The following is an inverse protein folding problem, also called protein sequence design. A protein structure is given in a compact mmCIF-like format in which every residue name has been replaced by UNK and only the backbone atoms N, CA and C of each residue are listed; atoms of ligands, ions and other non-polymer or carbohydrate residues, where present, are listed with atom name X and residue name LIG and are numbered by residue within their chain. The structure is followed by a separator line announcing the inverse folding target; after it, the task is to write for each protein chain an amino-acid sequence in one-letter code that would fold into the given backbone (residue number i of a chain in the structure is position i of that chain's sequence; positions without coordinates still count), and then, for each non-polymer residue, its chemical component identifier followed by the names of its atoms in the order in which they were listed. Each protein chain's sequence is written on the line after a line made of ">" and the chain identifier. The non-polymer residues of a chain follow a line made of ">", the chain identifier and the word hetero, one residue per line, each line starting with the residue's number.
data_IF_576050900677
#
_entry.id   IF_576050900677
#
_cell.length_a   1.000
_cell.length_b   1.000
_cell.length_c   1.000
_cell.angle_alpha   90.00
_cell.angle_beta   90.00
_cell.angle_gamma   90.00
#
_symmetry.space_group_name_H-M   'P 1'
#
loop_
_entity.id
_entity.type
_entity.pdbx_description
1 polymer ?
#
# COMPACT_ATOMS: atom_id res chain seq x y z
N UNK A 1 27.70 37.76 13.53
CA UNK A 1 27.38 36.87 14.24
C UNK A 1 26.93 35.15 14.13
N UNK A 2 28.17 34.63 13.61
CA UNK A 2 27.99 32.87 13.45
C UNK A 2 26.87 32.42 14.42
N UNK A 3 25.58 32.15 14.21
CA UNK A 3 24.67 31.56 15.04
C UNK A 3 25.21 30.06 14.81
N UNK A 4 24.97 29.69 16.13
CA UNK A 4 25.36 28.30 16.57
C UNK A 4 24.92 27.12 15.41
N UNK A 5 24.86 26.49 14.84
CA UNK A 5 23.79 25.42 13.75
C UNK A 5 23.68 24.68 14.86
N UNK A 6 22.35 24.77 15.06
CA UNK A 6 21.47 23.87 16.39
C UNK A 6 21.54 22.23 15.95
N UNK A 7 21.98 21.34 16.75
CA UNK A 7 22.45 19.89 16.73
C UNK A 7 21.93 19.74 15.62
N UNK A 8 20.31 19.41 15.62
CA UNK A 8 19.55 19.16 14.41
C UNK A 8 20.19 19.60 12.93
N UNK A 9 20.51 20.87 13.12
CA UNK A 9 21.26 21.48 11.76
C UNK A 9 22.23 20.54 10.90
N UNK A 10 22.89 20.69 12.08
CA UNK A 10 24.07 20.34 12.08
C UNK A 10 23.91 18.18 11.23
N UNK A 11 23.17 17.66 12.11
CA UNK A 11 22.70 16.39 11.96
C UNK A 11 21.82 16.00 10.71
N UNK A 12 21.35 16.72 10.37
CA UNK A 12 19.80 16.22 9.24
C UNK A 12 20.38 17.46 7.76
N UNK A 13 21.78 18.50 8.66
CA UNK A 13 21.97 19.12 7.16
C UNK A 13 20.57 20.72 6.50
N UNK A 14 19.96 20.72 7.83
CA UNK A 14 19.04 21.52 7.35
C UNK A 14 19.52 22.86 6.24
N UNK A 15 20.26 23.50 6.80
CA UNK A 15 20.54 24.41 5.91
C UNK A 15 20.98 24.12 4.72
N UNK A 16 21.53 23.35 4.67
CA UNK A 16 22.77 23.20 3.32
C UNK A 16 21.52 22.45 2.33
N UNK A 17 20.45 21.98 2.79
CA UNK A 17 19.06 21.05 1.73
C UNK A 17 18.55 22.62 1.37
N UNK A 18 19.13 23.81 1.75
CA UNK A 18 18.01 25.28 1.65
C UNK A 18 16.78 24.61 2.31
N UNK A 19 16.56 24.37 3.55
CA UNK A 19 15.52 24.18 4.28
C UNK A 19 15.30 24.86 5.82
N UNK A 20 14.23 25.29 6.87
CA UNK A 20 14.15 25.49 7.88
C UNK A 20 13.60 24.81 8.78
N UNK A 21 13.77 24.51 10.14
CA UNK A 21 13.34 23.95 11.14
C UNK A 21 11.54 24.17 11.31
N UNK A 22 11.32 25.56 10.95
CA UNK A 22 9.73 25.70 11.02
C UNK A 22 9.03 24.84 9.68
N UNK A 23 9.76 24.62 8.34
CA UNK A 23 9.69 24.37 7.49
C UNK A 23 9.57 22.86 7.50
N UNK A 24 10.72 22.39 8.21
CA UNK A 24 10.41 20.78 8.16
C UNK A 24 9.40 20.38 9.00
N UNK A 25 9.25 21.07 10.50
CA UNK A 25 8.32 20.98 10.96
C UNK A 25 6.76 21.24 9.87
N UNK A 26 6.70 21.77 9.49
CA UNK A 26 5.25 22.39 8.89
C UNK A 26 5.29 21.15 7.62
N UNK A 27 6.29 20.71 7.08
CA UNK A 27 6.28 19.33 5.79
C UNK A 27 5.51 18.52 6.92
N UNK A 28 6.19 18.08 7.53
CA UNK A 28 6.05 16.99 8.27
C UNK A 28 4.52 16.59 9.11
N UNK A 29 3.81 17.87 9.44
CA UNK A 29 2.37 17.89 9.70
C UNK A 29 1.91 17.82 8.48
N UNK A 30 2.27 18.41 7.22
CA UNK A 30 1.45 18.65 6.18
C UNK A 30 1.42 16.37 5.41
N UNK A 31 2.93 16.08 5.30
CA UNK A 31 3.04 14.72 5.05
C UNK A 31 1.98 13.95 5.87
N UNK A 32 1.90 14.05 7.04
CA UNK A 32 1.48 13.19 7.72
C UNK A 32 -0.49 13.63 7.98
N UNK A 33 -0.73 14.61 7.87
CA UNK A 33 -2.30 14.95 7.40
C UNK A 33 -2.84 13.91 6.08
N UNK A 34 -1.88 14.03 4.90
CA UNK A 34 -2.48 13.86 3.68
C UNK A 34 -1.99 12.12 3.60
N UNK A 35 -1.68 11.37 4.49
CA UNK A 35 -1.37 10.34 5.15
C UNK A 35 -2.09 9.48 6.15
N UNK A 36 -2.85 10.26 7.16
CA UNK A 36 -3.50 9.96 8.14
C UNK A 36 -4.34 8.72 7.90
N UNK A 37 -5.08 9.13 6.36
CA UNK A 37 -6.18 8.04 5.48
C UNK A 37 -6.25 6.72 6.55
N UNK A 38 -4.70 6.70 6.11
CA UNK A 38 -4.17 5.02 5.97
C UNK A 38 -4.83 4.10 7.37
N UNK A 39 -4.54 5.29 8.74
CA UNK A 39 -4.84 4.76 10.11
C UNK A 39 -6.17 4.35 10.34
N UNK A 40 -7.07 4.65 9.07
CA UNK A 40 -8.35 3.92 8.57
C UNK A 40 -8.82 2.92 8.03
N UNK A 41 -7.46 3.02 6.84
CA UNK A 41 -8.26 2.25 5.93
C UNK A 41 -6.93 0.94 5.92
N UNK A 42 -6.06 0.53 6.63
CA UNK A 42 -5.12 -0.65 6.80
C UNK A 42 -6.47 -1.29 8.01
N UNK A 43 -6.84 -0.90 8.51
CA UNK A 43 -7.18 -1.86 9.52
C UNK A 43 -8.88 -2.52 9.18
N UNK A 44 -9.28 -1.37 8.43
CA UNK A 44 -10.38 -1.77 7.42
C UNK A 44 -9.55 -3.55 6.65
N UNK A 45 -9.36 -2.74 5.67
CA UNK A 45 -8.50 -3.90 4.71
C UNK A 45 -8.15 -5.21 5.10
N UNK A 46 -7.40 -4.96 6.21
CA UNK A 46 -6.55 -6.47 6.81
C UNK A 46 -7.53 -6.71 7.89
N UNK A 47 -8.94 -6.36 8.00
CA UNK A 47 -10.28 -7.10 9.16
C UNK A 47 -10.99 -7.94 8.01
N UNK A 48 -11.38 -7.09 6.68
CA UNK A 48 -12.11 -7.36 5.93
C UNK A 48 -12.40 -8.82 5.46
N UNK A 49 -10.99 -9.53 5.17
CA UNK A 49 -11.56 -11.10 5.15
C UNK A 49 -12.45 -11.92 6.58
N UNK A 50 -12.30 -11.64 7.54
CA UNK A 50 -13.01 -12.13 8.61
C UNK A 50 -14.28 -11.54 8.38
N UNK A 51 -14.83 -10.73 8.28
CA UNK A 51 -16.09 -9.92 7.46
C UNK A 51 -16.76 -10.75 7.14
N UNK A 52 -15.74 -11.28 5.85
CA UNK A 52 -16.66 -11.92 4.82
C UNK A 52 -17.03 -13.42 5.12
N UNK A 53 -15.95 -13.94 5.84
CA UNK A 53 -16.14 -14.84 6.69
C UNK A 53 -17.34 -15.42 7.64
N UNK A 54 -17.54 -14.12 8.13
CA UNK A 54 -18.88 -14.37 8.88
C UNK A 54 -18.26 -13.91 10.54
N UNK A 55 -16.96 -13.89 10.57
CA UNK A 55 -15.89 -13.54 12.27
C UNK A 55 -16.21 -12.09 12.79
N UNK A 56 -17.12 -11.14 12.74
CA UNK A 56 -17.28 -10.11 12.90
C UNK A 56 -16.68 -9.81 14.18
N UNK A 57 -16.63 -10.35 15.32
CA UNK A 57 -15.94 -10.50 16.35
C UNK A 57 -13.83 -10.56 16.07
N UNK A 58 -13.79 -11.40 15.35
CA UNK A 58 -12.16 -11.38 15.20
C UNK A 58 -11.80 -10.45 14.21
N UNK A 59 -12.45 -9.62 12.85
CA UNK A 59 -11.91 -8.71 12.52
C UNK A 59 -11.97 -7.27 13.24
N UNK A 60 -13.01 -6.98 14.35
CA UNK A 60 -13.23 -5.66 14.97
C UNK A 60 -11.59 -6.29 15.87
N UNK A 61 -11.27 -7.69 16.65
CA UNK A 61 -10.11 -7.08 17.28
C UNK A 61 -8.92 -6.77 16.21
N UNK A 62 -9.17 -7.83 14.83
CA UNK A 62 -7.96 -6.95 14.12
C UNK A 62 -7.73 -5.66 13.73
N UNK A 63 -8.83 -5.27 13.44
CA UNK A 63 -8.74 -3.94 13.13
C UNK A 63 -8.04 -2.78 14.26
N UNK A 64 -8.75 -3.15 15.49
CA UNK A 64 -7.94 -2.51 16.49
C UNK A 64 -6.97 -2.89 16.98
N UNK A 65 -5.63 -4.08 16.91
CA UNK A 65 -4.94 -4.14 16.60
C UNK A 65 -3.84 -3.88 15.46
N UNK A 66 -4.10 -3.94 14.48
CA UNK A 66 -4.04 -3.31 12.98
C UNK A 66 -3.64 -1.88 12.96
N UNK A 67 -4.51 -1.20 14.05
CA UNK A 67 -4.28 0.67 13.98
C UNK A 67 -3.36 0.79 14.82
N UNK A 68 -2.98 0.01 16.06
CA UNK A 68 -1.89 0.18 16.96
C UNK A 68 -0.73 -0.02 16.50
N UNK A 69 -0.43 -1.06 15.49
CA UNK A 69 0.44 -1.57 14.48
C UNK A 69 0.63 -1.05 13.60
N UNK A 70 -0.53 -0.69 12.97
CA UNK A 70 0.34 0.32 12.01
C UNK A 70 0.83 1.81 12.35
N UNK A 71 0.32 2.40 13.24
CA UNK A 71 1.06 3.65 14.22
C UNK A 71 2.69 2.89 14.52
N UNK A 72 2.81 2.18 14.96
CA UNK A 72 3.81 1.75 15.57
C UNK A 72 4.61 1.36 14.39
N UNK A 73 3.80 0.13 13.25
CA UNK A 73 4.82 0.21 12.12
C UNK A 73 5.32 1.40 11.12
N UNK A 74 4.58 2.32 11.05
CA UNK A 74 4.76 3.56 10.47
C UNK A 74 5.82 4.84 11.04
N UNK A 75 5.53 4.59 12.42
CA UNK A 75 6.49 5.22 13.65
C UNK A 75 7.87 4.74 13.30
N UNK A 76 8.16 3.35 12.71
CA UNK A 76 9.30 2.39 13.17
C UNK A 76 9.92 3.15 11.72
N UNK A 77 9.38 2.80 10.87
CA UNK A 77 9.90 2.88 9.15
C UNK A 77 10.17 4.36 8.59
N UNK A 78 9.32 5.34 9.47
CA UNK A 78 9.45 6.60 9.07
C UNK A 78 10.81 7.59 9.76
N UNK A 79 11.14 6.84 11.44
CA UNK A 79 11.90 7.05 12.03
C UNK A 79 13.85 6.46 11.27
N UNK A 80 13.37 5.18 10.98
CA UNK A 80 14.46 4.85 10.07
C UNK A 80 14.98 5.81 8.65
N UNK A 81 13.54 6.35 7.97
CA UNK A 81 13.76 7.15 6.69
C UNK A 81 14.40 8.50 7.36
N UNK A 82 13.70 8.88 8.71
CA UNK A 82 14.57 10.27 9.17
C UNK A 82 15.85 10.32 9.83
N UNK A 83 16.36 9.20 10.40
CA UNK A 83 17.94 9.27 11.15
C UNK A 83 18.87 7.98 9.84
N UNK A 84 18.67 7.24 9.61
CA UNK A 84 19.15 6.48 8.42
C UNK A 84 19.42 6.53 7.40
N UNK A 85 18.15 7.03 6.76
CA UNK A 85 18.16 7.50 5.35
C UNK A 85 18.24 9.08 5.33
N UNK A 86 18.01 9.76 5.87
CA UNK A 86 17.98 10.80 6.17
C UNK A 86 17.30 11.65 5.08
N UNK A 87 15.86 11.36 4.51
CA UNK A 87 15.36 12.02 3.53
C UNK A 87 13.75 12.31 4.26
N UNK A 88 12.63 12.99 3.34
CA UNK A 88 11.39 13.15 3.57
C UNK A 88 10.47 12.85 3.39
N UNK A 89 11.03 10.99 3.42
CA UNK A 89 10.24 10.32 3.20
C UNK A 89 8.93 9.82 4.29
N UNK A 90 8.05 9.72 3.88
CA UNK A 90 7.21 8.82 5.14
C UNK A 90 7.02 7.27 4.72
N UNK A 91 7.09 6.14 5.85
CA UNK A 91 6.80 5.08 5.36
C UNK A 91 5.41 4.45 5.58
N UNK A 92 3.98 4.21 5.23
CA UNK A 92 3.47 3.52 6.15
C UNK A 92 2.90 2.37 5.57
N UNK A 93 1.79 1.34 5.62
CA UNK A 93 1.48 0.43 5.21
C UNK A 93 1.17 0.40 3.86
N UNK A 94 1.83 -0.43 2.64
CA UNK A 94 1.38 0.23 1.48
C UNK A 94 0.14 -0.59 0.90
N UNK A 95 -0.69 0.41 0.15
CA UNK A 95 -2.11 0.16 -0.11
C UNK A 95 -1.97 -1.26 -1.03
N UNK A 96 -1.58 -1.41 -1.69
CA UNK A 96 -1.34 -2.56 -2.72
C UNK A 96 -1.21 -3.59 -2.21
N UNK A 97 0.38 -3.77 -1.80
CA UNK A 97 0.02 -5.38 -0.86
C UNK A 97 -0.40 -5.96 1.01
N UNK A 98 -1.53 -4.25 1.21
CA UNK A 98 -2.52 -4.45 2.26
C UNK A 98 -3.68 -5.56 1.56
N UNK A 99 -4.03 -5.09 0.49
CA UNK A 99 -4.43 -5.83 -0.60
C UNK A 99 -4.57 -7.06 -0.75
N UNK A 100 -2.94 -7.37 -1.06
CA UNK A 100 -2.56 -8.55 -1.61
C UNK A 100 -2.20 -9.28 -0.37
N UNK A 101 -2.50 -8.88 0.86
CA UNK A 101 -2.41 -9.81 2.21
C UNK A 101 -4.00 -10.28 2.44
N UNK A 102 -4.65 -9.31 2.45
CA UNK A 102 -6.30 -9.31 3.12
C UNK A 102 -6.89 -10.40 2.07
N UNK A 103 -7.03 -10.49 0.26
CA UNK A 103 -7.43 -11.13 -0.42
C UNK A 103 -6.83 -11.83 -0.85
N UNK A 104 -5.77 -11.61 -1.21
CA UNK A 104 -5.33 -13.07 -1.84
C UNK A 104 -4.70 -14.12 -1.11
N UNK A 105 -3.90 -13.62 0.04
CA UNK A 105 -3.15 -14.71 1.10
C UNK A 105 -4.86 -15.09 2.01
N UNK A 106 -5.23 -13.63 2.63
CA UNK A 106 -6.09 -14.30 3.87
C UNK A 106 -7.22 -15.12 2.91
N UNK A 107 -8.00 -14.39 2.33
CA UNK A 107 -9.39 -14.71 1.61
C UNK A 107 -9.38 -15.85 0.47
N UNK A 108 -8.74 -15.57 -0.69
CA UNK A 108 -8.27 -16.68 -1.54
C UNK A 108 -7.37 -17.80 -1.41
N UNK A 109 -6.29 -17.57 -0.38
CA UNK A 109 -5.64 -19.45 -0.15
C UNK A 109 -6.29 -19.76 0.99
N UNK A 110 -7.05 -19.02 1.96
CA UNK A 110 -7.17 -19.67 2.84
C UNK A 110 -6.26 -19.59 4.02
N UNK A 111 -5.63 -18.57 4.37
CA UNK A 111 -4.29 -18.93 5.48
C UNK A 111 -5.27 -17.60 6.42
N UNK A 112 -4.96 -18.04 7.55
CA UNK A 112 -5.10 -16.88 8.53
C UNK A 112 -4.14 -15.31 9.03
N UNK A 113 -4.50 -14.03 9.13
CA UNK A 113 -3.85 -13.21 9.53
C UNK A 113 -2.38 -13.59 10.01
N UNK A 114 -2.53 -13.88 11.24
CA UNK A 114 -1.04 -14.34 12.13
C UNK A 114 -0.40 -15.11 11.03
N UNK A 115 -0.96 -16.21 10.03
CA UNK A 115 0.06 -17.03 8.68
C UNK A 115 0.48 -16.18 8.55
N UNK A 116 -0.28 -14.49 7.61
CA UNK A 116 0.12 -14.09 6.87
C UNK A 116 1.00 -13.28 7.34
N UNK A 117 0.96 -12.60 8.29
CA UNK A 117 2.04 -11.74 8.92
C UNK A 117 3.37 -12.71 8.97
N UNK A 118 3.50 -14.05 9.51
CA UNK A 118 4.88 -14.69 9.27
C UNK A 118 5.12 -14.55 7.69
N UNK A 119 4.58 -14.62 6.77
CA UNK A 119 5.06 -14.62 5.47
C UNK A 119 5.68 -13.21 4.94
N UNK A 120 4.98 -12.11 6.11
CA UNK A 120 5.63 -10.83 5.49
C UNK A 120 6.91 -10.70 6.50
N UNK A 121 6.97 -11.01 7.79
CA UNK A 121 8.17 -11.43 8.30
C UNK A 121 9.23 -11.89 7.77
N UNK A 122 9.11 -13.58 7.19
CA UNK A 122 9.90 -13.82 6.51
C UNK A 122 10.57 -12.89 4.79
N UNK A 123 9.55 -11.92 4.13
CA UNK A 123 9.73 -11.79 3.25
C UNK A 123 10.79 -10.22 3.44
N UNK A 124 10.55 -9.94 5.07
CA UNK A 124 11.27 -8.70 5.79
C UNK A 124 12.64 -9.08 5.48
N UNK A 125 13.00 -10.02 5.94
CA UNK A 125 14.33 -11.07 6.52
C UNK A 125 14.69 -11.09 4.99
N UNK A 126 14.31 -11.35 4.10
CA UNK A 126 14.60 -11.79 2.58
C UNK A 126 15.22 -10.62 2.38
N UNK A 127 14.44 -9.40 2.27
CA UNK A 127 14.49 -8.15 1.57
C UNK A 127 15.40 -7.48 2.19
N UNK A 128 15.84 -7.77 3.73
CA UNK A 128 17.17 -7.17 4.32
C UNK A 128 18.13 -7.95 3.77
N UNK A 129 18.38 -9.27 3.65
CA UNK A 129 19.36 -10.18 3.00
C UNK A 129 20.33 -9.72 1.73
N UNK A 130 18.89 -9.52 0.87
CA UNK A 130 18.90 -9.11 -0.64
C UNK A 130 19.17 -7.67 -0.91
N UNK A 131 19.68 -6.77 -0.16
CA UNK A 131 19.24 -5.28 -0.03
C UNK A 131 20.99 -5.65 0.64
N UNK A 132 21.44 -6.21 1.66
CA UNK A 132 22.47 -5.95 2.36
C UNK A 132 23.44 -6.66 1.35
N UNK A 133 23.16 -7.32 0.21
CA UNK A 133 24.58 -8.15 -0.45
C UNK A 133 24.31 -7.12 -2.06
N UNK A 134 23.52 -6.19 -2.54
CA UNK A 134 22.79 -4.97 -3.36
C UNK A 134 22.45 -6.08 -4.64
N UNK A 135 22.03 -7.20 -4.16
CA UNK A 135 20.89 -7.75 -5.26
C UNK A 135 19.37 -6.80 -5.84
N UNK A 136 18.84 -6.46 -4.33
CA UNK A 136 17.74 -5.16 -4.50
C UNK A 136 18.03 -4.65 -5.80
N UNK A 137 18.69 -3.74 -5.51
CA UNK A 137 19.74 -2.81 -6.20
C UNK A 137 19.42 -3.69 -7.79
N UNK A 138 20.14 -4.16 -8.24
CA UNK A 138 20.56 -4.78 -9.44
C UNK A 138 19.36 -5.60 -10.04
N UNK A 139 18.33 -5.88 -8.98
CA UNK A 139 16.61 -6.71 -9.71
C UNK A 139 16.24 -5.03 -10.10
N UNK A 140 16.17 -4.09 -9.40
CA UNK A 140 15.75 -2.81 -10.11
C UNK A 140 15.90 -2.40 -11.18
N UNK A 141 17.88 -2.39 -11.29
CA UNK A 141 18.25 -1.56 -12.44
C UNK A 141 17.71 -2.99 -13.46
N UNK A 142 17.54 -3.84 -13.54
CA UNK A 142 17.02 -4.88 -14.51
C UNK A 142 15.80 -4.85 -14.99
N UNK A 143 14.97 -4.09 -14.20
CA UNK A 143 13.62 -4.13 -14.74
C UNK A 143 13.51 -3.03 -15.54
N UNK A 144 12.60 -3.23 -17.09
CA UNK A 144 12.70 -2.02 -17.61
C UNK A 144 11.57 -1.15 -17.40
N UNK A 145 12.03 -0.26 -18.11
CA UNK A 145 11.29 1.53 -17.68
C UNK A 145 10.21 1.23 -18.05
N UNK A 146 9.39 0.63 -19.03
CA UNK A 146 8.19 0.09 -19.35
C UNK A 146 7.26 -0.39 -18.42
N UNK A 147 7.46 -1.35 -17.79
CA UNK A 147 7.14 -1.83 -16.61
C UNK A 147 7.47 -1.38 -15.34
N UNK A 148 8.63 -0.82 -15.06
CA UNK A 148 8.80 0.16 -13.70
C UNK A 148 7.86 1.02 -13.45
N UNK A 149 7.51 1.75 -14.69
CA UNK A 149 6.64 3.05 -15.02
C UNK A 149 5.12 2.59 -14.56
N UNK A 150 4.68 1.20 -15.32
CA UNK A 150 3.59 0.96 -15.31
C UNK A 150 3.10 -0.23 -14.20
N UNK A 151 4.07 -0.35 -12.86
CA UNK A 151 3.41 -0.60 -11.57
C UNK A 151 2.68 0.26 -10.82
N UNK A 152 2.88 0.98 -10.81
CA UNK A 152 1.95 2.10 -9.65
C UNK A 152 0.98 2.52 -10.48
N UNK A 153 0.73 2.94 -11.84
CA UNK A 153 -0.56 3.06 -12.36
C UNK A 153 -1.20 1.48 -12.41
N UNK A 154 -0.99 0.33 -12.32
CA UNK A 154 -1.75 -1.04 -12.29
C UNK A 154 -1.87 -1.06 -10.91
N UNK A 155 -1.22 -0.89 -10.42
CA UNK A 155 -1.82 -0.94 -8.15
C UNK A 155 -2.92 -0.01 -8.06
N UNK A 156 -2.89 1.42 -8.51
CA UNK A 156 -3.71 2.52 -8.70
C UNK A 156 -5.38 1.73 -9.09
N UNK A 157 -5.13 0.98 -9.96
CA UNK A 157 -6.21 0.49 -10.82
C UNK A 157 -7.10 -0.52 -10.14
N UNK A 158 -5.97 -1.10 -9.35
CA UNK A 158 -6.18 -2.54 -8.26
C UNK A 158 -6.84 -2.35 -7.03
N UNK A 159 -6.22 -0.91 -6.59
CA UNK A 159 -6.72 -0.68 -5.56
C UNK A 159 -8.15 0.11 -5.58
N UNK A 160 -8.68 0.86 -7.13
CA UNK A 160 -9.50 1.36 -7.23
C UNK A 160 -10.68 0.19 -7.79
N UNK A 161 -10.39 -0.95 -8.39
CA UNK A 161 -11.25 -1.83 -7.68
C UNK A 161 -12.05 -3.06 -6.56
N UNK A 162 -11.01 -2.51 -5.89
CA UNK A 162 -11.46 -2.96 -4.42
C UNK A 162 -12.30 -2.30 -3.82
N UNK A 163 -12.35 -0.55 -4.19
CA UNK A 163 -12.82 0.46 -3.91
C UNK A 163 -14.28 0.42 -4.04
N UNK A 164 -14.33 0.33 -5.41
CA UNK A 164 -15.67 -0.08 -6.33
C UNK A 164 -16.31 -0.93 -5.64
N UNK A 165 -15.81 -2.57 -5.61
CA UNK A 165 -16.13 -3.45 -4.48
C UNK A 165 -17.05 -3.23 -3.48
N UNK A 166 -15.82 -2.61 -2.70
CA UNK A 166 -16.35 -2.44 -1.20
C UNK A 166 -17.55 -1.41 -0.84
N UNK A 167 -17.57 -0.24 -1.99
CA UNK A 167 -18.87 0.53 -1.58
C UNK A 167 -20.07 -0.30 -2.72
N UNK A 168 -19.81 -1.54 -3.10
CA UNK A 168 -20.92 -1.95 -3.70
C UNK A 168 -21.47 -1.46 -4.75
N UNK A 169 -20.81 -0.86 -5.31
CA UNK A 169 -21.16 -0.15 -6.96
C UNK A 169 -20.82 -1.11 -7.91
N UNK A 170 -19.72 -1.64 -7.87
CA UNK A 170 -19.62 -3.23 -8.74
C UNK A 170 -19.40 -4.32 -7.98
N UNK A 171 -20.11 -4.62 -8.39
CA UNK A 171 -21.04 -6.40 -8.08
C UNK A 171 -20.69 -7.70 -9.08
N UNK A 172 -20.56 -8.57 -8.20
CA UNK A 172 -20.10 -9.97 -9.73
C UNK A 172 -21.19 -10.05 -10.32
N UNK A 173 -20.87 -10.50 -11.69
CA UNK A 173 -21.98 -10.93 -12.58
C UNK A 173 -21.26 -12.28 -13.14
N UNK A 174 -21.96 -13.23 -13.50
CA UNK A 174 -21.74 -14.54 -14.21
C UNK A 174 -21.58 -14.74 -15.39
N UNK A 175 -22.24 -13.59 -15.90
CA UNK A 175 -21.86 -13.48 -17.70
C UNK A 175 -20.46 -12.42 -18.00
N UNK A 176 -20.31 -11.39 -17.10
CA UNK A 176 -19.41 -10.65 -17.57
C UNK A 176 -18.35 -10.29 -16.42
N UNK A 177 -18.33 -10.97 -15.38
CA UNK A 177 -17.41 -11.08 -14.22
C UNK A 177 -17.78 -9.93 -13.17
N UNK A 178 -17.97 -8.69 -14.00
CA UNK A 178 -18.53 -7.09 -13.55
C UNK A 178 -19.58 -6.46 -13.44
N UNK A 179 -20.18 -6.39 -13.06
CA UNK A 179 -21.52 -5.31 -13.47
C UNK A 179 -21.42 -4.16 -12.48
N UNK A 180 -22.55 -3.57 -12.52
CA UNK A 180 -22.84 -2.06 -11.63
C UNK A 180 -24.05 -2.16 -10.83
N UNK A 181 -24.46 -1.95 -9.88
CA UNK A 181 -25.32 -2.23 -9.24
C UNK A 181 -26.71 -1.63 -9.69
N UNK A 182 -27.78 -2.54 -9.31
CA UNK A 182 -28.97 -1.86 -10.39
C UNK A 182 -29.44 -0.57 -9.28
N UNK A 183 -29.37 0.66 -9.42
CA UNK A 183 -29.71 1.83 -8.62
C UNK A 183 -31.47 2.00 -8.58
N UNK A 184 -32.00 0.82 -9.56
CA UNK A 184 -33.55 1.18 -9.57
C UNK A 184 -34.16 0.40 -8.69
N UNK A 185 -33.27 -1.13 -8.37
CA UNK A 185 -33.94 -1.49 -6.98
C UNK A 185 -34.53 -0.76 -5.85
N UNK A 186 -34.34 0.53 -5.35
CA UNK A 186 -34.67 1.07 -4.38
C UNK A 186 -36.71 0.98 -4.33
N UNK A 187 -37.07 0.69 -5.22
CA UNK A 187 -38.76 1.05 -6.10
C UNK A 187 -38.90 -0.53 -5.59
N UNK A 188 -38.07 -1.41 -5.42
CA UNK A 188 -38.72 -2.84 -5.32
C UNK A 188 -38.61 -2.81 -3.62
N UNK A 189 -39.99 -3.47 -3.05
CA UNK A 189 -40.31 -4.02 -1.65
C UNK A 189 -38.79 -5.12 -1.17
N UNK A 190 -38.20 -5.16 -0.65
CA UNK A 190 -37.50 -6.29 -0.20
C UNK A 190 -36.06 -5.85 -0.96
N UNK A 191 -35.58 -5.14 -1.47
CA UNK A 191 -34.34 -4.81 -2.12
C UNK A 191 -33.19 -4.55 -0.62
N UNK A 192 -31.52 -4.96 -0.70
CA UNK A 192 -30.70 -4.44 -0.21
C UNK A 192 -30.26 -2.78 -0.37
N UNK A 193 -31.36 -2.13 0.42
CA UNK A 193 -31.15 -0.78 0.70
C UNK A 193 -29.70 -0.32 1.34
N UNK A 194 -29.16 -1.44 1.57
CA UNK A 194 -27.94 -0.33 2.18
C UNK A 194 -26.61 -0.98 1.62
N UNK A 195 -26.56 -1.53 0.50
CA UNK A 195 -25.89 -1.72 -1.16
C UNK A 195 -26.11 -0.50 -1.61
N UNK A 196 -27.08 -0.20 -1.74
CA UNK A 196 -27.45 0.77 -3.11
C UNK A 196 -26.93 2.21 -1.86
N UNK A 197 -27.43 2.66 -0.50
CA UNK A 197 -27.00 3.64 0.39
C UNK A 197 -25.03 3.87 0.82
N UNK A 198 -24.56 2.26 0.28
CA UNK A 198 -23.46 2.50 0.38
C UNK A 198 -22.96 3.34 -1.04
N UNK A 199 -22.91 2.46 -2.15
CA UNK A 199 -22.52 2.61 -3.11
C UNK A 199 -23.01 4.40 -3.43
N UNK A 200 -23.87 5.10 -3.19
CA UNK A 200 -24.28 6.50 -2.99
C UNK A 200 -23.45 7.16 -2.13
N UNK A 201 -23.16 6.50 -0.71
CA UNK A 201 -22.61 7.31 0.15
C UNK A 201 -20.84 7.38 -0.49
N UNK A 202 -20.40 6.20 -1.13
CA UNK A 202 -19.26 6.49 -1.46
C UNK A 202 -18.98 7.53 -2.92
N UNK A 203 -20.31 7.31 -3.81
CA UNK A 203 -20.09 8.31 -4.90
C UNK A 203 -19.36 9.97 -4.31
N UNK A 204 -20.95 10.40 -3.44
CA UNK A 204 -20.96 11.68 -3.23
C UNK A 204 -18.92 11.50 -2.03
N UNK A 205 -19.02 10.97 -1.81
CA UNK A 205 -17.55 10.92 -0.68
C UNK A 205 -16.46 11.33 -1.63
N UNK A 206 -16.89 10.77 -2.85
CA UNK A 206 -15.28 10.72 -3.87
C UNK A 206 -15.55 11.86 -5.02
N UNK A 207 -17.03 12.53 -4.97
CA UNK A 207 -17.16 13.93 -4.69
C UNK A 207 -16.25 14.80 -4.32
N UNK A 208 -16.75 14.80 -2.76
CA UNK A 208 -15.85 16.01 -1.88
C UNK A 208 -14.81 15.59 -2.41
N UNK A 209 -14.40 14.52 -2.33
CA UNK A 209 -12.43 14.58 -2.12
C UNK A 209 -12.06 15.22 -3.32
N UNK A 210 -12.73 14.87 -4.35
CA UNK A 210 -12.01 15.36 -5.46
C UNK A 210 -12.37 16.60 -5.75
N UNK A 211 -13.32 17.68 -5.41
CA UNK A 211 -13.66 19.01 -4.97
C UNK A 211 -12.38 19.44 -4.11
N UNK A 212 -12.40 18.63 -2.84
CA UNK A 212 -11.43 19.04 -1.52
C UNK A 212 -9.77 19.25 -2.34
N UNK A 213 -9.70 17.80 -3.23
CA UNK A 213 -8.51 18.20 -3.47
C UNK A 213 -8.38 19.34 -4.75
N UNK A 214 -9.49 19.17 -5.78
CA UNK A 214 -9.50 20.40 -6.95
C UNK A 214 -9.01 21.49 -6.08
N UNK A 215 -9.16 22.15 -4.98
CA UNK A 215 -8.91 23.43 -4.58
C UNK A 215 -8.21 23.39 -3.56
N UNK A 216 -7.16 22.26 -3.44
CA UNK A 216 -5.80 22.36 -3.04
C UNK A 216 -6.40 22.13 -1.38
N UNK A 217 -6.86 21.50 -0.99
CA UNK A 217 -7.05 21.52 0.45
C UNK A 217 -6.20 20.40 0.77
N UNK A 218 -5.04 20.11 2.01
CA UNK A 218 -4.45 19.53 2.72
C UNK A 218 -5.38 18.46 3.26
N UNK A 219 -4.75 17.09 2.90
CA UNK A 219 -5.98 15.76 3.94
C UNK A 219 -7.22 16.32 3.60
N UNK A 220 -7.42 16.17 1.81
CA UNK A 220 -8.89 16.49 1.32
C UNK A 220 -8.91 14.37 1.10
N UNK A 221 -8.48 13.86 1.39
CA UNK A 221 -8.69 12.14 1.39
C UNK A 221 -9.08 12.03 3.01
N UNK A 222 -8.79 12.30 3.71
CA UNK A 222 -8.98 12.16 5.68
C UNK A 222 -10.83 12.83 5.73
N UNK A 223 -9.94 14.22 5.44
CA UNK A 223 -11.83 15.02 5.15
C UNK A 223 -12.94 14.37 4.62
N UNK A 224 -12.29 13.76 3.37
CA UNK A 224 -13.54 12.72 2.39
C UNK A 224 -14.14 12.03 3.34
N UNK A 225 -13.33 11.31 3.80
CA UNK A 225 -13.70 10.22 4.70
C UNK A 225 -14.35 10.65 5.92
N UNK A 226 -14.50 11.81 6.31
CA UNK A 226 -15.36 12.36 7.79
C UNK A 226 -16.47 12.57 7.06
N UNK A 227 -16.62 13.24 5.69
CA UNK A 227 -17.61 13.46 5.04
C UNK A 227 -18.67 12.46 4.54
N UNK A 228 -17.98 11.76 3.98
CA UNK A 228 -18.55 10.01 3.69
C UNK A 228 -18.90 9.49 5.29
N UNK A 229 -18.28 10.01 5.93
CA UNK A 229 -18.68 9.04 7.21
C UNK A 229 -20.20 9.57 7.99
N UNK A 230 -20.27 11.20 7.93
CA UNK A 230 -21.27 11.81 8.30
C UNK A 230 -22.57 11.66 7.64
N UNK A 231 -21.97 11.28 6.06
CA UNK A 231 -23.28 11.16 5.04
C UNK A 231 -24.02 9.46 5.09
N UNK A 232 -23.12 8.74 6.10
CA UNK A 232 -23.36 7.43 6.26
C UNK A 232 -24.53 7.45 7.33
N UNK A 233 -24.44 9.12 8.16
CA UNK A 233 -25.49 8.56 9.68
C UNK A 233 -26.89 8.67 8.96
N UNK A 234 -27.46 9.29 8.18
CA UNK A 234 -28.69 9.59 7.90
C UNK A 234 -29.41 8.37 6.57
N UNK A 235 -28.01 8.06 6.34
CA UNK A 235 -28.52 6.48 5.42
C UNK A 235 -28.39 5.34 5.99
N UNK A 236 -28.49 5.37 7.52
CA UNK A 236 -27.93 4.19 8.15
C UNK A 236 -27.11 3.49 8.25
N UNK A 237 -26.39 3.94 7.65
CA UNK A 237 -24.72 2.63 6.85
C UNK A 237 -23.77 2.89 8.45
N UNK A 238 -23.21 4.24 9.03
CA UNK A 238 -22.86 4.56 10.06
C UNK A 238 -23.57 4.64 11.37
N UNK A 239 -23.30 3.18 11.98
CA UNK A 239 -24.18 3.18 13.56
C UNK A 239 -23.14 3.97 14.59
N UNK A 240 -23.74 4.81 14.94
CA UNK A 240 -22.74 5.90 16.75
C UNK A 240 -22.85 4.52 17.43
N UNK A 241 -23.60 3.32 17.84
CA UNK A 241 -23.61 2.52 18.63
C UNK A 241 -22.20 1.79 19.08
N UNK A 242 -21.75 1.89 18.08
CA UNK A 242 -19.87 1.31 17.96
C UNK A 242 -18.98 2.12 18.77
N UNK A 243 -19.11 3.33 19.35
CA UNK A 243 -18.27 4.33 19.71
C UNK A 243 -18.24 3.67 21.33
N UNK A 244 -16.62 2.51 21.26
CA UNK A 244 -16.40 2.18 22.81
C UNK A 244 -14.99 2.78 22.76
N UNK A 245 -15.22 4.08 23.59
CA UNK A 245 -13.59 4.41 23.56
C UNK A 245 -12.82 3.91 25.04
N UNK A 246 -13.26 2.37 25.33
CA UNK A 246 -12.46 2.26 26.00
C UNK A 246 -10.98 1.99 25.16
N UNK A 247 -9.75 2.17 25.56
CA UNK A 247 -8.46 2.34 25.61
C UNK A 247 -7.83 0.70 25.53
N UNK A 248 -8.43 0.51 26.64
CA UNK A 248 -7.52 -0.67 27.57
C UNK A 248 -8.37 -1.89 26.65
N UNK A 249 -9.28 -2.25 26.35
CA UNK A 249 -9.54 -2.96 25.42
C UNK A 249 -9.12 -3.27 24.32
N UNK A 250 -8.32 -2.46 23.50
CA UNK A 250 -8.36 -2.11 21.94
C UNK A 250 -6.68 -2.42 22.23
N UNK A 251 -5.82 -2.05 23.80
CA UNK A 251 -4.64 -2.32 23.26
C UNK A 251 -4.40 -4.21 24.06
N UNK A 252 -5.75 -4.29 24.89
CA UNK A 252 -5.96 -6.20 24.96
C UNK A 252 -5.98 -6.23 23.48
N UNK A 253 -6.69 -6.28 23.07
CA UNK A 253 -6.98 -6.91 21.41
C UNK A 253 -5.59 -7.02 20.53
N UNK A 254 -4.90 -5.71 20.37
CA UNK A 254 -3.39 -5.66 20.32
C UNK A 254 -2.59 -6.89 20.58
N UNK A 255 -2.79 -6.59 21.99
CA UNK A 255 -2.01 -7.71 22.54
C UNK A 255 -2.15 -9.39 22.50
N UNK A 256 -3.57 -9.01 22.14
CA UNK A 256 -4.43 -10.87 21.84
C UNK A 256 -3.86 -11.55 20.62
N UNK A 257 -4.03 -10.76 19.79
CA UNK A 257 -4.51 -10.68 17.87
C UNK A 257 -3.03 -9.93 16.90
N UNK A 258 -2.32 -8.73 17.76
CA UNK A 258 -1.31 -8.40 16.54
C UNK A 258 0.26 -8.24 17.16
N UNK A 259 0.51 -7.89 18.13
CA UNK A 259 1.74 -8.02 19.12
C UNK A 259 2.69 -9.07 19.07
N UNK A 260 3.53 -9.58 18.57
CA UNK A 260 3.96 -10.83 18.14
C UNK A 260 3.26 -12.40 18.01
N UNK A 261 2.23 -11.95 17.21
CA UNK A 261 1.48 -12.91 17.39
C UNK A 261 1.00 -13.45 15.86
N UNK A 262 2.64 -13.68 15.84
CA UNK A 262 2.62 -14.61 14.55
C UNK A 262 2.76 -16.09 14.34
N UNK A 263 1.95 -16.65 13.92
CA UNK A 263 1.53 -18.28 13.72
C UNK A 263 2.38 -18.92 12.52
N UNK A 264 3.64 -19.18 13.50
CA UNK A 264 4.68 -20.11 12.68
C UNK A 264 4.08 -21.29 12.96
N UNK A 265 3.75 -22.07 13.51
CA UNK A 265 2.68 -23.21 14.08
C UNK A 265 1.90 -23.43 12.73
N UNK A 266 0.96 -22.94 12.81
CA UNK A 266 -0.24 -22.94 11.37
C UNK A 266 0.22 -23.17 10.02
N UNK A 267 1.59 -21.81 10.12
CA UNK A 267 2.23 -21.62 8.48
C UNK A 267 2.89 -23.17 8.10
N UNK A 268 3.57 -24.02 9.50
CA UNK A 268 4.54 -25.60 9.00
C UNK A 268 3.32 -26.34 9.30
N UNK A 269 1.87 -26.08 9.97
CA UNK A 269 1.13 -27.26 10.35
C UNK A 269 1.13 -28.65 9.05
N UNK A 270 1.77 -28.41 7.65
CA UNK A 270 0.97 -29.39 6.71
C UNK A 270 1.60 -31.25 6.82
N UNK A 271 0.70 -32.03 6.29
CA UNK A 271 1.07 -32.94 6.29
C UNK A 271 2.97 -33.47 5.91
N UNK A 272 2.81 -33.07 5.16
CA UNK A 272 4.40 -32.91 4.65
C UNK A 272 5.09 -31.62 4.60
N UNK A 273 6.31 -31.83 5.14
CA UNK A 273 7.02 -30.46 5.40
C UNK A 273 7.57 -30.06 4.61
N UNK A 274 8.18 -31.07 3.30
CA UNK A 274 8.65 -30.07 1.89
C UNK A 274 8.25 -29.57 1.41
N UNK A 275 6.75 -30.14 1.27
CA UNK A 275 5.65 -29.81 0.54
C UNK A 275 5.38 -28.07 0.79
N UNK A 276 5.23 -27.81 2.40
CA UNK A 276 5.08 -26.85 2.91
C UNK A 276 6.12 -25.77 3.11
N UNK A 277 7.03 -26.31 3.44
CA UNK A 277 8.67 -25.32 3.20
C UNK A 277 8.54 -24.56 1.60
N UNK A 278 7.96 -25.90 0.59
CA UNK A 278 8.19 -25.13 -1.10
C UNK A 278 7.44 -24.20 -1.23
N UNK A 279 6.09 -24.50 -0.95
CA UNK A 279 4.94 -23.52 -0.71
C UNK A 279 4.64 -22.41 -0.29
N UNK A 280 5.40 -22.41 1.09
CA UNK A 280 5.73 -20.85 1.89
C UNK A 280 6.98 -20.40 1.17
N UNK A 281 7.79 -21.38 0.82
CA UNK A 281 8.77 -20.40 -0.10
C UNK A 281 8.75 -19.52 -1.01
N UNK A 282 7.88 -20.12 -1.91
CA UNK A 282 6.91 -20.23 -2.97
C UNK A 282 6.12 -18.42 -2.39
N UNK A 283 5.37 -18.21 -1.67
CA UNK A 283 5.00 -17.65 -1.18
C UNK A 283 5.79 -16.14 -0.77
N UNK A 284 6.55 -16.57 -0.14
CA UNK A 284 7.58 -15.46 0.51
C UNK A 284 8.62 -14.56 -0.83
N UNK A 285 8.69 -15.70 -1.60
CA UNK A 285 9.09 -15.12 -2.82
C UNK A 285 8.28 -13.94 -3.51
N UNK A 286 7.15 -14.96 -3.77
CA UNK A 286 5.64 -13.74 -4.54
C UNK A 286 5.38 -12.63 -3.80
N UNK A 287 5.17 -12.75 -2.49
CA UNK A 287 5.05 -11.40 -1.94
C UNK A 287 6.04 -11.04 -1.98
N UNK A 288 7.30 -11.22 -1.31
CA UNK A 288 8.28 -10.47 -1.55
C UNK A 288 8.43 -9.80 -3.08
N UNK A 289 8.45 -10.44 -4.24
CA UNK A 289 8.78 -9.73 -5.22
C UNK A 289 7.33 -8.40 -5.85
N UNK A 290 6.35 -8.77 -5.35
CA UNK A 290 5.60 -7.72 -4.93
C UNK A 290 5.59 -6.45 -4.24
N UNK A 291 6.33 -6.62 -3.16
CA UNK A 291 6.40 -5.82 -1.87
C UNK A 291 7.50 -4.67 -2.94
N UNK A 292 9.01 -5.65 -3.74
CA UNK A 292 9.82 -5.01 -4.48
C UNK A 292 9.08 -4.19 -5.13
N UNK A 293 8.39 -4.22 -6.14
CA UNK A 293 7.68 -3.59 -7.17
C UNK A 293 6.80 -2.84 -6.68
N UNK A 294 5.97 -2.84 -5.48
CA UNK A 294 5.74 -1.58 -5.12
C UNK A 294 6.46 -0.67 -4.32
N UNK A 295 7.31 -0.93 -3.56
CA UNK A 295 8.98 -0.20 -2.68
C UNK A 295 9.40 0.67 -4.11
N UNK A 296 9.91 0.31 -5.22
CA UNK A 296 10.09 1.19 -5.99
C UNK A 296 9.21 2.24 -6.62
N UNK A 297 7.84 1.47 -6.97
CA UNK A 297 7.31 2.19 -7.85
C UNK A 297 6.72 3.43 -7.03
N UNK A 298 6.65 3.55 -5.47
CA UNK A 298 6.01 4.23 -4.81
C UNK A 298 7.30 5.32 -4.85
N UNK A 299 8.74 4.71 -4.41
CA UNK A 299 9.51 5.60 -3.81
C UNK A 299 9.59 6.13 -5.20
N UNK A 300 10.04 5.74 -6.33
CA UNK A 300 10.13 6.29 -7.72
C UNK A 300 9.11 7.59 -7.77
N UNK A 301 8.14 7.16 -7.49
CA UNK A 301 6.81 8.14 -7.55
C UNK A 301 6.87 9.21 -6.50
N UNK A 302 7.54 9.04 -5.66
CA UNK A 302 6.98 10.22 -4.70
C UNK A 302 8.66 10.86 -5.03
N UNK A 303 9.85 10.05 -5.25
CA UNK A 303 11.05 10.95 -5.67
C UNK A 303 10.88 11.76 -6.53
N UNK A 304 9.93 11.27 -7.67
CA UNK A 304 10.10 11.85 -9.31
C UNK A 304 8.49 13.21 -9.20
N UNK A 305 8.08 13.24 -8.32
CA UNK A 305 6.92 14.32 -7.57
C UNK A 305 7.83 15.38 -6.87
N UNK A 306 8.60 14.84 -6.25
CA UNK A 306 8.93 15.93 -5.73
C UNK A 306 10.20 16.38 -5.62
N UNK A 307 10.97 16.00 -6.74
CA UNK A 307 12.55 16.54 -7.18
C UNK A 307 13.78 15.87 -6.22
N UNK A 308 13.55 14.64 -5.72
CA UNK A 308 14.67 13.42 -4.50
C UNK A 308 15.29 12.67 -6.09
N UNK A 309 15.53 13.06 -7.09
CA UNK A 309 16.03 12.42 -7.81
C UNK A 309 17.38 12.91 -8.12
N UNK A 310 18.73 11.97 -8.56
CA UNK A 310 19.81 12.95 -8.97
C UNK A 310 20.14 12.83 -10.14
N UNK A 311 21.29 13.11 -10.58
CA UNK A 311 21.43 13.51 -12.46
C UNK A 311 21.18 12.00 -12.87
N UNK A 312 21.15 10.77 -12.27
CA UNK A 312 21.01 9.74 -13.46
C UNK A 312 19.89 9.17 -13.38
N UNK A 313 19.06 9.79 -12.98
CA UNK A 313 17.41 9.64 -12.55
C UNK A 313 17.32 8.72 -11.68
N UNK A 314 18.06 8.56 -10.75
CA UNK A 314 18.13 7.49 -9.27
C UNK A 314 17.47 8.05 -8.24
N UNK A 315 16.96 7.56 -7.25
CA UNK A 315 16.54 8.05 -6.41
C UNK A 315 17.63 8.37 -5.40
N UNK A 316 17.37 9.80 -4.75
CA UNK A 316 18.55 9.65 -3.56
C UNK A 316 18.54 9.01 -2.58
N UNK A 317 19.51 8.43 -2.51
CA UNK A 317 20.06 7.29 -1.10
C UNK A 317 19.02 6.23 -1.00
N UNK A 318 18.53 5.74 -2.39
CA UNK A 318 17.38 4.63 -2.56
C UNK A 318 17.92 3.45 -1.87
N UNK A 319 19.40 2.78 -1.20
CA UNK A 319 19.96 2.12 -0.76
C UNK A 319 19.18 2.16 1.12
N UNK A 320 19.53 3.17 1.03
CA UNK A 320 19.01 3.56 2.82
C UNK A 320 17.58 3.46 2.59
N UNK A 321 16.75 3.98 1.95
CA UNK A 321 15.23 4.27 2.02
C UNK A 321 14.61 2.71 1.89
N UNK A 322 15.35 2.25 0.81
CA UNK A 322 14.95 0.35 0.82
C UNK A 322 15.37 -0.47 1.87
N UNK A 323 16.43 -0.23 2.43
CA UNK A 323 16.50 -1.23 3.64
C UNK A 323 16.01 -0.70 4.99
N UNK A 324 15.55 0.39 5.18
CA UNK A 324 14.46 1.12 5.87
C UNK A 324 13.23 0.41 5.95
N UNK A 325 12.56 0.45 4.75
CA UNK A 325 11.72 -0.39 3.80
C UNK A 325 11.61 -1.43 4.27
N UNK A 326 12.77 -2.38 4.26
CA UNK A 326 12.76 -4.06 4.78
C UNK A 326 12.62 -4.10 6.04
N UNK A 327 13.52 -3.19 6.76
CA UNK A 327 13.38 -3.18 8.23
C UNK A 327 11.86 -3.18 8.96
N UNK A 328 11.59 -2.27 8.21
CA UNK A 328 10.11 -1.83 8.82
C UNK A 328 8.73 -2.61 8.27
N UNK A 329 8.84 -3.37 6.91
CA UNK A 329 8.22 -4.45 7.23
C UNK A 329 8.42 -5.83 7.99
N UNK A 330 9.52 -6.20 8.62
CA UNK A 330 9.90 -7.18 9.36
C UNK A 330 9.22 -6.21 10.49
N UNK A 331 9.31 -5.37 11.24
CA UNK A 331 9.03 -4.65 12.35
C UNK A 331 8.01 -4.78 12.34
N UNK A 332 6.79 -4.13 11.24
CA UNK A 332 5.26 -4.00 11.00
C UNK A 332 4.80 -5.24 11.17
N UNK A 333 5.20 -6.36 10.64
CA UNK A 333 4.44 -8.11 10.84
C UNK A 333 4.99 -8.37 12.14
N UNK A 334 5.72 -7.73 13.04
CA UNK A 334 6.08 -7.85 14.34
C UNK A 334 4.75 -7.59 15.19
N UNK A 335 4.49 -6.50 15.21
CA UNK A 335 3.34 -5.31 15.71
C UNK A 335 2.15 -5.61 14.77
N UNK A 336 1.98 -6.46 14.02
CA UNK A 336 0.96 -7.01 13.31
C UNK A 336 0.42 -6.08 12.26
N UNK A 337 1.02 -5.06 11.34
CA UNK A 337 0.69 -4.40 10.52
C UNK A 337 1.15 -5.06 9.29
N UNK A 338 0.52 -5.09 8.40
CA UNK A 338 1.27 -5.48 6.79
C UNK A 338 2.70 -4.97 6.41
N UNK A 339 2.92 -4.93 5.47
CA UNK A 339 4.43 -4.26 4.41
C UNK A 339 4.43 -2.70 5.10
N UNK A 340 4.57 -2.19 5.45
CA UNK A 340 5.41 -1.04 5.25
C UNK A 340 6.49 -0.44 4.83
N UNK A 341 6.23 0.60 4.22
CA UNK A 341 6.58 1.13 2.84
C UNK A 341 6.60 2.57 2.31
N UNK A 342 7.33 3.31 1.53
CA UNK A 342 7.46 4.53 1.20
C UNK A 342 6.00 4.93 0.87
N UNK A 343 5.42 5.92 0.84
CA UNK A 343 3.82 6.39 0.13
C UNK A 343 4.48 7.62 -0.07
N UNK A 344 3.54 7.68 -1.76
CA UNK A 344 3.76 8.86 -2.55
C UNK A 344 3.30 10.08 -2.03
N UNK A 345 2.67 10.40 -1.32
CA UNK A 345 1.95 11.68 -0.52
C UNK A 345 2.95 12.14 0.11
N UNK A 346 3.80 11.46 0.36
CA UNK A 346 5.59 12.29 0.86
C UNK A 346 5.89 13.75 0.33
N UNK A 347 5.31 13.52 -1.42
CA UNK A 347 5.35 14.81 -2.01
C UNK A 347 4.94 15.67 -1.70
N UNK A 348 3.97 15.57 -0.59
CA UNK A 348 3.27 16.91 -0.53
C UNK A 348 3.75 17.70 0.70
N UNK A 349 4.27 16.70 1.65
CA UNK A 349 5.15 18.10 2.63
C UNK A 349 6.38 17.90 1.89
N UNK A 350 6.87 17.80 1.07
CA UNK A 350 8.26 17.99 0.28
C UNK A 350 7.80 19.02 -0.78
N UNK A 351 6.51 19.21 -0.93
CA UNK A 351 6.34 20.63 -1.70
C UNK A 351 6.13 21.75 -0.96
N UNK A 352 6.07 21.89 0.44
CA UNK A 352 6.07 22.64 1.18
C UNK A 352 7.08 23.04 1.66
N UNK A 353 8.95 22.63 1.45
CA UNK A 353 9.63 22.60 1.14
C UNK A 353 10.43 21.76 2.01
N UNK A 354 9.99 20.78 3.02
CA UNK A 354 10.78 19.74 3.32
C UNK A 354 11.86 18.87 2.67
N UNK A 355 13.07 18.75 3.41
CA UNK A 355 13.55 18.27 2.34
C UNK A 355 14.96 17.06 3.11
N UNK A 356 14.77 16.97 4.61
CA UNK A 356 15.25 16.54 5.39
C UNK A 356 14.95 15.00 5.94
N UNK A 357 15.59 14.68 7.16
CA UNK A 357 15.44 13.46 7.85
C UNK A 357 14.58 13.92 8.55
N UNK A 358 14.18 15.47 9.26
CA UNK A 358 13.43 16.08 10.18
C UNK A 358 12.24 16.13 9.76
N UNK A 359 11.81 16.06 8.23
CA UNK A 359 10.46 16.35 7.86
C UNK A 359 9.95 14.83 8.26
N UNK A 360 10.57 13.63 8.26
CA UNK A 360 10.23 12.54 8.69
C UNK A 360 9.85 12.04 9.73
N UNK A 361 10.88 12.59 10.56
CA UNK A 361 11.10 12.33 11.94
C UNK A 361 9.25 12.81 13.02
N UNK A 362 9.23 14.28 12.48
CA UNK A 362 7.89 15.07 12.80
C UNK A 362 6.94 14.03 12.43
N UNK A 363 6.51 13.68 11.03
CA UNK A 363 5.77 12.98 10.39
C UNK A 363 5.70 11.19 11.57
N UNK A 364 6.43 10.83 12.12
CA UNK A 364 7.02 9.64 12.75
C UNK A 364 6.28 9.97 14.41
N UNK A 365 6.39 10.53 15.03
CA UNK A 365 5.93 11.21 16.36
C UNK A 365 4.47 11.46 16.29
N UNK A 366 3.59 11.68 14.87
CA UNK A 366 3.00 11.83 14.82
C UNK A 366 1.62 10.66 14.82
N UNK A 367 2.19 9.75 14.02
CA UNK A 367 1.83 8.19 13.77
C UNK A 367 1.80 7.77 14.87
N UNK A 368 2.91 8.00 16.48
CA UNK A 368 2.61 7.58 17.84
C UNK A 368 1.97 8.27 18.28
N UNK A 369 1.60 9.73 17.84
CA UNK A 369 0.82 10.31 18.95
C UNK A 369 -1.05 9.65 18.47
N UNK A 370 -1.44 9.40 17.16
CA UNK A 370 -2.20 8.73 16.77
C UNK A 370 -2.23 7.25 17.26
N UNK A 371 -2.06 6.77 18.27
CA UNK A 371 -2.37 6.03 18.98
C UNK A 371 -3.67 5.93 20.11
N UNK A 372 -3.54 7.04 20.25
CA UNK A 372 -4.83 7.74 21.29
C UNK A 372 -5.75 8.15 20.55
N UNK A 373 -6.18 7.84 19.23
CA UNK A 373 -7.29 8.06 18.26
C UNK A 373 -7.62 6.41 17.93
N UNK A 374 -7.13 5.47 18.35
CA UNK A 374 -7.49 4.13 18.17
C UNK A 374 -9.36 3.91 18.42
N UNK A 375 -10.03 4.59 19.39
CA UNK A 375 -11.26 4.54 19.64
C UNK A 375 -11.63 5.20 17.91
N UNK A 376 -11.47 5.78 16.99
CA UNK A 376 -12.19 6.66 16.39
C UNK A 376 -12.13 5.64 14.59
N UNK A 377 -11.95 4.35 14.84
CA UNK A 377 -11.36 3.68 13.87
C UNK A 377 -13.15 2.65 13.85
N UNK A 378 -13.67 2.42 15.24
CA UNK A 378 -14.89 1.33 15.04
C UNK A 378 -15.96 2.35 14.08
N UNK A 379 -15.94 3.68 14.26
CA UNK A 379 -17.62 4.40 14.05
C UNK A 379 -16.78 4.53 12.70
N UNK A 380 -16.45 4.09 11.85
CA UNK A 380 -15.90 4.74 10.11
C UNK A 380 -16.46 3.00 9.33
N UNK A 381 -17.41 3.36 8.71
CA UNK A 381 -17.81 1.80 7.96
C UNK A 381 -17.26 2.15 6.45
N UNK A 382 -17.10 0.67 6.27
CA UNK A 382 -16.28 0.24 4.86
C UNK A 382 -16.60 1.41 3.16
N UNK A 383 -17.84 1.60 3.39
CA UNK A 383 -18.91 2.58 2.23
C UNK A 383 -18.06 4.00 2.37
N UNK A 384 -17.54 4.34 3.87
CA UNK A 384 -16.95 5.78 3.84
C UNK A 384 -15.26 5.73 3.72
N UNK A 385 -14.58 4.83 3.44
CA UNK A 385 -13.52 4.75 3.44
C UNK A 385 -13.02 4.09 1.29
N UNK A 386 -14.25 3.25 1.10
CA UNK A 386 -14.05 2.86 -0.49
C UNK A 386 -13.90 4.91 -1.19
N UNK A 387 -14.53 5.64 -1.03
CA UNK A 387 -13.91 6.30 -1.75
C UNK A 387 -12.55 6.94 -1.64
N UNK A 388 -11.64 6.82 -0.57
CA UNK A 388 -10.57 7.28 -0.64
C UNK A 388 -9.75 5.85 -1.29
N UNK A 389 -10.13 5.01 -1.58
CA UNK A 389 -9.62 3.24 -1.88
C UNK A 389 -9.13 4.14 -3.56
N UNK A 390 -10.64 4.52 -4.29
CA UNK A 390 -10.69 4.85 -5.57
C UNK A 390 -10.01 6.62 -6.07
N UNK A 391 -9.98 7.51 -4.59
CA UNK A 391 -9.63 8.61 -4.89
C UNK A 391 -7.40 8.11 -5.07
N UNK A 392 -6.90 7.40 -4.08
CA UNK A 392 -5.75 7.10 -3.64
C UNK A 392 -5.05 6.48 -5.41
N UNK A 393 -6.08 5.45 -6.18
CA UNK A 393 -6.34 5.31 -7.13
C UNK A 393 -6.06 6.11 -8.19
N UNK A 394 -6.73 7.11 -8.55
CA UNK A 394 -6.64 8.30 -9.51
C UNK A 394 -5.45 8.55 -9.20
N UNK A 395 -4.47 9.45 -8.13
CA UNK A 395 -4.11 9.59 -7.79
C UNK A 395 -2.88 9.20 -8.42
N UNK A 396 -2.21 7.60 -8.12
CA UNK A 396 -1.72 6.52 -8.36
C UNK A 396 -1.66 6.36 -10.01
N UNK A 397 -3.03 6.38 -10.85
CA UNK A 397 -2.96 6.20 -12.21
C UNK A 397 -2.22 7.80 -12.48
N UNK A 398 -1.87 8.77 -12.40
CA UNK A 398 -1.71 10.09 -12.84
C UNK A 398 -0.48 9.57 -13.31
N UNK A 399 0.29 8.73 -12.36
CA UNK A 399 1.64 8.36 -13.11
C UNK A 399 1.68 7.66 -14.49
N UNK A 400 0.79 7.41 -14.74
CA UNK A 400 0.40 6.73 -16.36
C UNK A 400 1.15 7.25 -17.70
N UNK A 401 1.17 9.30 -17.55
CA UNK A 401 1.32 10.03 -17.99
C UNK A 401 3.33 9.78 -18.69
N UNK A 402 4.04 8.76 -17.78
CA UNK A 402 5.59 9.13 -17.80
C UNK A 402 5.87 7.63 -18.23
N UNK A 403 4.52 6.59 -18.79
CA UNK A 403 4.29 5.71 -19.33
C UNK A 403 4.65 5.98 -21.23
N UNK A 404 5.91 5.06 -21.86
CA UNK A 404 6.05 5.37 -22.98
C UNK A 404 4.90 4.68 -23.67
N UNK A 405 4.12 5.09 -24.72
CA UNK A 405 3.21 4.65 -25.44
C UNK A 405 3.42 4.64 -26.83
N UNK A 406 4.57 5.35 -27.27
CA UNK A 406 4.55 5.66 -28.50
C UNK A 406 5.30 4.25 -29.11
N UNK A 407 6.20 3.57 -28.51
CA UNK A 407 6.52 2.33 -28.98
C UNK A 407 5.39 1.39 -28.69
N UNK A 408 5.49 0.18 -29.67
CA UNK A 408 4.51 -1.13 -29.12
C UNK A 408 5.13 -1.82 -28.53
N UNK A 409 6.64 -1.81 -28.45
CA UNK A 409 7.69 -2.55 -27.94
C UNK A 409 7.87 -2.55 -26.39
N UNK A 410 7.53 -1.05 -25.84
CA UNK A 410 7.11 -0.79 -24.54
C UNK A 410 6.05 -0.74 -24.37
N UNK A 411 4.91 -0.24 -25.07
CA UNK A 411 3.49 0.24 -24.67
C UNK A 411 2.56 -1.38 -24.28
N UNK A 412 2.84 -2.37 -25.09
CA UNK A 412 2.52 -3.64 -25.07
C UNK A 412 2.47 -3.77 -23.62
N UNK A 413 3.71 -4.18 -22.94
CA UNK A 413 4.33 -4.70 -22.01
C UNK A 413 3.93 -3.52 -20.65
N UNK A 414 3.53 -2.82 -20.64
CA UNK A 414 3.02 -1.61 -19.68
C UNK A 414 1.63 -1.51 -19.66
N UNK A 415 1.35 -1.91 -21.09
CA UNK A 415 -0.26 -1.97 -21.17
C UNK A 415 -0.60 -3.31 -19.98
N UNK A 416 -0.28 -4.76 -20.43
CA UNK A 416 0.20 -5.61 -19.78
C UNK A 416 0.33 -6.00 -18.34
N UNK A 417 0.62 -5.04 -17.36
CA UNK A 417 1.36 -4.66 -16.65
C UNK A 417 0.17 -4.08 -16.06
N UNK A 418 -0.40 -3.22 -16.35
CA UNK A 418 -1.39 -2.26 -15.70
C UNK A 418 -3.15 -2.85 -15.73
N UNK A 419 -3.17 -4.17 -16.67
CA UNK A 419 -4.50 -4.48 -16.56
C UNK A 419 -4.81 -5.63 -16.24
N UNK A 420 -4.03 -6.37 -16.21
CA UNK A 420 -3.51 -7.59 -15.63
C UNK A 420 -3.69 -7.86 -14.08
N UNK A 421 -3.18 -6.61 -13.45
CA UNK A 421 -3.27 -6.60 -11.89
C UNK A 421 -4.99 -6.43 -11.32
N UNK A 422 -6.07 -5.29 -11.79
CA UNK A 422 -7.11 -5.24 -11.47
C UNK A 422 -7.91 -6.47 -11.86
N UNK A 423 -7.43 -7.01 -13.04
CA UNK A 423 -8.46 -8.01 -13.64
C UNK A 423 -7.67 -9.51 -13.17
N UNK A 424 -6.50 -10.10 -12.72
CA UNK A 424 -6.47 -11.51 -12.22
C UNK A 424 -6.23 -11.23 -10.60
N UNK A 425 -6.88 -9.43 -10.12
CA UNK A 425 -6.59 -9.57 -8.34
C UNK A 425 -5.56 -9.86 -7.98
N UNK A 426 -4.59 -9.76 -9.12
CA UNK A 426 -3.37 -9.58 -8.39
C UNK A 426 -1.71 -9.59 -9.39
N UNK A 427 -1.38 -8.26 -7.93
CA UNK A 427 -0.21 -7.51 -8.48
C UNK A 427 0.76 -8.35 -9.16
N UNK A 428 1.69 -9.07 -8.56
CA UNK A 428 2.37 -10.62 -9.15
C UNK A 428 1.84 -10.79 -10.82
N UNK A 429 0.45 -10.86 -10.91
CA UNK A 429 0.13 -11.17 -12.23
C UNK A 429 0.42 -10.48 -13.29
N UNK A 430 -0.25 -9.35 -12.74
CA UNK A 430 0.46 -7.76 -13.64
C UNK A 430 2.16 -8.02 -13.90
N UNK A 431 2.88 -7.78 -13.16
CA UNK A 431 4.31 -7.41 -13.37
C UNK A 431 4.54 -8.58 -14.12
N UNK A 432 4.31 -10.30 -13.55
CA UNK A 432 4.73 -11.22 -14.65
C UNK A 432 4.36 -10.85 -16.17
N UNK A 433 3.32 -10.68 -16.22
CA UNK A 433 2.63 -10.47 -17.63
C UNK A 433 3.61 -9.25 -18.62
N UNK A 434 3.90 -8.42 -17.92
CA UNK A 434 4.70 -7.01 -18.35
C UNK A 434 5.81 -7.39 -18.61
N UNK A 435 6.60 -8.55 -17.66
CA UNK A 435 8.40 -8.55 -18.25
C UNK A 435 7.88 -9.82 -18.80
N UNK A 436 7.16 -10.87 -19.29
CA UNK A 436 7.13 -12.03 -19.99
C UNK A 436 6.74 -11.12 -21.27
N UNK A 437 5.99 -10.10 -21.44
CA UNK A 437 5.72 -9.58 -22.85
C UNK A 437 6.85 -8.98 -23.10
N UNK A 438 7.75 -7.91 -22.19
CA UNK A 438 8.38 -7.20 -22.74
C UNK A 438 9.41 -7.77 -23.41
N UNK A 439 10.11 -9.23 -22.23
CA UNK A 439 10.73 -10.20 -23.14
C UNK A 439 10.85 -10.66 -24.55
N UNK A 440 9.44 -11.49 -24.41
CA UNK A 440 9.12 -11.45 -26.00
C UNK A 440 8.77 -10.55 -27.21
N UNK A 441 8.48 -9.51 -26.91
CA UNK A 441 8.37 -8.38 -28.06
C UNK A 441 9.90 -7.87 -28.31
N UNK A 442 11.03 -7.71 -27.28
CA UNK A 442 11.94 -7.40 -27.17
C UNK A 442 13.11 -8.36 -28.30
N UNK A 443 12.61 -9.88 -27.65
CA UNK A 443 13.68 -10.57 -28.57
C UNK A 443 13.11 -11.12 -29.92
N UNK A 444 11.53 -10.92 -30.46
CA UNK A 444 11.16 -11.00 -31.35
C UNK A 444 11.10 -10.03 -32.33
N UNK A 445 11.53 -8.43 -31.89
CA UNK A 445 11.81 -7.77 -33.08
C UNK A 445 13.20 -6.98 -33.13
N UNK A 446 14.10 -8.03 -32.74
CA UNK A 446 15.46 -8.05 -32.88
C UNK A 446 15.98 -7.36 -31.84
N UNK A 447 15.45 -6.44 -31.11
CA UNK A 447 16.36 -6.05 -30.12
C UNK A 447 16.38 -6.48 -28.89
N UNK A 448 17.55 -7.53 -29.06
CA UNK A 448 17.72 -8.73 -27.77
C UNK A 448 18.67 -7.81 -27.02
N UNK A 449 19.67 -6.70 -27.24
CA UNK A 449 20.68 -5.67 -26.82
C UNK A 449 19.74 -5.21 -25.29
N UNK A 450 18.64 -4.95 -25.45
CA UNK A 450 17.83 -4.24 -24.24
C UNK A 450 17.41 -5.11 -23.38
N UNK A 451 17.29 -6.44 -23.55
CA UNK A 451 17.01 -7.05 -22.42
C UNK A 451 18.39 -7.44 -21.69
N UNK A 452 18.07 -7.27 -20.38
CA UNK A 452 19.15 -8.08 -19.33
C UNK A 452 19.16 -9.36 -19.01
N UNK A 453 20.03 -9.85 -18.75
CA UNK A 453 19.91 -11.34 -18.43
C UNK A 453 19.20 -11.75 -17.44
N UNK A 454 19.18 -10.96 -16.38
CA UNK A 454 18.32 -11.11 -15.12
C UNK A 454 16.83 -10.75 -15.46
N UNK A 455 16.22 -10.07 -16.33
CA UNK A 455 14.67 -9.62 -16.29
C UNK A 455 14.65 -11.06 -17.45
N UNK A 456 15.21 -11.18 -18.04
CA UNK A 456 15.15 -12.64 -19.04
C UNK A 456 14.77 -14.00 -17.74
N UNK A 457 15.81 -13.98 -17.17
CA UNK A 457 15.44 -15.13 -15.90
C UNK A 457 14.48 -15.07 -15.09
N UNK A 458 14.05 -13.75 -14.58
CA UNK A 458 12.77 -13.48 -14.43
C UNK A 458 11.42 -13.66 -14.53
N UNK A 459 11.14 -13.39 -16.61
CA UNK A 459 10.44 -14.36 -16.70
C UNK A 459 10.27 -15.39 -17.17
N UNK A 460 11.80 -16.18 -16.97
CA UNK A 460 11.34 -17.57 -17.67
C UNK A 460 10.88 -18.31 -16.26
N UNK A 461 11.21 -17.79 -15.24
CA UNK A 461 10.68 -18.22 -13.62
C UNK A 461 9.01 -17.62 -13.80
N UNK A 462 8.29 -17.10 -14.19
CA UNK A 462 7.19 -16.47 -14.41
C UNK A 462 6.37 -17.33 -15.32
N UNK A 463 7.10 -17.57 -16.66
CA UNK A 463 6.43 -18.76 -17.59
C UNK A 463 6.08 -20.07 -16.77
N UNK A 464 7.75 -20.49 -16.12
CA UNK A 464 7.57 -21.62 -15.49
C UNK A 464 6.50 -21.76 -14.70
N UNK A 465 6.14 -20.67 -13.70
CA UNK A 465 5.21 -20.78 -12.55
C UNK A 465 3.93 -21.19 -13.35
N UNK A 466 3.89 -20.30 -14.14
CA UNK A 466 2.23 -20.25 -15.11
C UNK A 466 2.16 -21.94 -15.71
N UNK A 467 2.82 -22.73 -16.70
CA UNK A 467 3.23 -23.63 -17.06
C UNK A 467 2.82 -25.15 -15.89
N UNK A 468 3.22 -24.70 -14.55
CA UNK A 468 3.04 -25.44 -13.73
C UNK A 468 2.06 -24.80 -12.68
N UNK A 469 1.64 -23.94 -12.93
CA UNK A 469 0.68 -23.75 -11.94
C UNK A 469 -0.89 -24.27 -11.99
N UNK A 470 -1.10 -25.06 -10.98
CA UNK A 470 -2.14 -26.07 -11.27
C UNK A 470 -3.16 -25.28 -9.97
N UNK A 471 -3.78 -24.40 -10.77
CA UNK A 471 -4.99 -23.70 -10.43
C UNK A 471 -4.71 -23.61 -8.73
N UNK A 472 -4.89 -21.68 -8.19
CA UNK A 472 -4.83 -21.32 -7.40
C UNK A 472 -4.70 -19.99 -7.31
#
# INVERSE_FOLDING_TARGET
>A
MKQKADFADRFFGISQSRSSIKTEVLAGITTFITIAYILILNPQILSDPYVIMGDPVMAEKIANGVFIGTCIGAFIGTVLCALYAKVPFAQAPGMGLNAFFAYTVVLGMGYTYGQALVIVFLSGIFFIVITAIGLREAIIRSIPDAVKMAITPGIGLFITIIGLKNAGIIISNPATLVSLVDFSQWKLEGADMMLINGALTALIGLIIMGILHARKVKGSILLGIVAATLIGIPLGITRLSNLDMNIGVKFRDFAEVSFMRMDFTGLFAGTNFMETVFTVTMLVISFSLVNMFDSIGTLLGAARQSGMIDENGEVIRMKQALMSDAVSTLAGAMVGTSTVTTVVESSAGIAVGGRTGLTSLVTAFMFLGSILFVPIVSIVPAAATAPALIFVGILMLGNIREVDFSEMSNALPAFCTIVFMPFTYSIANGVAFGLITYCLMKLMTGRKQDVKALTLVISVVFVVRYAFMTLG
#
